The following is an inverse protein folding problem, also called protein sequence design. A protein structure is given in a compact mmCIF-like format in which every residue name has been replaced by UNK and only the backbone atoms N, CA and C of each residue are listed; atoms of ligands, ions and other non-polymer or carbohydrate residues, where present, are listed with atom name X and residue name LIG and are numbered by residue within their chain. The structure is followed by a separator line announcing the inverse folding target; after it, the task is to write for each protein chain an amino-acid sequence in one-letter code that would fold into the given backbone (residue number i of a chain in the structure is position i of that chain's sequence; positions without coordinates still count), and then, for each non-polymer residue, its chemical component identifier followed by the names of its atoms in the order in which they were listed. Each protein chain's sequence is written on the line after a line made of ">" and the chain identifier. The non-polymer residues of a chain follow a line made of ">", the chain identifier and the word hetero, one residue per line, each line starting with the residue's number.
data_IF_914460053702
#
_entry.id   IF_914460053702
#
_cell.length_a   1.000
_cell.length_b   1.000
_cell.length_c   1.000
_cell.angle_alpha   90.00
_cell.angle_beta   90.00
_cell.angle_gamma   90.00
#
_symmetry.space_group_name_H-M   'P 1'
#
loop_
_entity.id
_entity.type
_entity.pdbx_description
1 polymer ?
#
# COMPACT_ATOMS: atom_id res chain seq x y z
N UNK A 1 -10.47 1.49 1.80
CA UNK A 1 -11.28 2.88 1.98
C UNK A 1 -10.01 3.98 2.37
N UNK A 2 -9.49 3.25 4.03
CA UNK A 2 -8.74 4.41 4.27
C UNK A 2 -7.54 4.89 3.86
N UNK A 3 -7.08 3.95 2.86
CA UNK A 3 -5.42 4.90 1.98
C UNK A 3 -6.12 6.10 1.08
N UNK A 4 -7.88 5.84 0.63
CA UNK A 4 -8.20 6.88 -0.11
C UNK A 4 -8.73 7.99 0.48
N UNK A 5 -9.11 8.07 1.53
CA UNK A 5 -9.74 8.74 2.48
C UNK A 5 -8.19 9.63 3.38
N UNK A 6 -7.18 8.93 3.06
CA UNK A 6 -5.61 9.36 3.34
C UNK A 6 -4.88 10.79 2.35
N UNK A 7 -5.82 10.03 0.93
CA UNK A 7 -5.20 10.64 -0.33
C UNK A 7 -5.90 11.91 -0.44
N UNK A 8 -6.92 11.92 -0.30
CA UNK A 8 -8.28 12.96 -0.18
C UNK A 8 -7.55 14.10 1.24
N UNK A 9 -7.37 13.65 2.27
CA UNK A 9 -7.25 14.68 2.95
C UNK A 9 -5.91 15.16 2.80
N UNK A 10 -4.37 14.83 2.68
CA UNK A 10 -3.25 14.87 2.23
C UNK A 10 -3.50 16.38 0.99
N UNK A 11 -4.40 15.52 -0.26
CA UNK A 11 -4.89 16.63 -1.22
C UNK A 11 -5.47 17.74 -1.02
N UNK A 12 -6.50 18.01 0.27
CA UNK A 12 -7.01 18.95 0.64
C UNK A 12 -6.01 19.82 1.48
N UNK A 13 -4.93 19.40 2.01
CA UNK A 13 -4.03 19.84 3.34
C UNK A 13 -3.02 20.79 2.49
N UNK A 14 -2.60 20.34 1.09
CA UNK A 14 -2.04 21.02 -0.12
C UNK A 14 -2.43 21.84 -0.33
N UNK A 15 -3.97 21.76 -1.14
CA UNK A 15 -5.02 22.90 -1.86
C UNK A 15 -4.85 24.27 -0.96
N UNK A 16 -4.86 23.53 0.73
CA UNK A 16 -5.38 24.72 1.73
C UNK A 16 -3.90 25.74 1.49
N UNK A 17 -3.10 24.42 1.55
CA UNK A 17 -1.51 25.57 1.43
C UNK A 17 -1.35 26.58 0.31
N UNK A 18 -1.73 25.62 -0.82
CA UNK A 18 -1.63 26.51 -2.17
C UNK A 18 -2.61 27.88 -2.30
N UNK A 19 -3.69 27.70 -1.39
CA UNK A 19 -4.60 29.09 -1.51
C UNK A 19 -4.04 30.30 -0.27
N UNK A 20 -3.38 29.33 0.36
CA UNK A 20 -2.82 30.09 1.96
C UNK A 20 -1.47 30.99 1.28
N UNK A 21 -1.21 30.74 0.21
CA UNK A 21 0.36 31.23 -0.06
C UNK A 21 -0.60 32.23 -1.15
N UNK A 22 -1.87 32.22 -1.93
CA UNK A 22 -1.77 33.50 -2.88
C UNK A 22 -2.41 34.07 -1.59
N UNK A 23 -3.03 34.49 -0.54
CA UNK A 23 -4.29 35.69 0.28
C UNK A 23 -3.50 36.51 0.89
N UNK A 24 -2.24 35.90 1.59
CA UNK A 24 -1.31 36.56 2.91
C UNK A 24 -2.02 37.30 4.02
N UNK A 25 -2.06 36.20 4.83
CA UNK A 25 -2.37 36.35 5.55
C UNK A 25 -2.47 35.15 7.10
N UNK A 26 -3.06 35.60 7.91
CA UNK A 26 -2.70 34.42 9.26
C UNK A 26 -2.86 32.82 9.07
N UNK A 27 -3.01 32.61 7.57
CA UNK A 27 -2.96 31.28 6.94
C UNK A 27 -1.69 30.90 6.95
N UNK A 28 -1.08 31.85 6.24
CA UNK A 28 0.40 31.91 5.83
C UNK A 28 1.27 31.23 7.18
N UNK A 29 0.97 31.08 8.24
CA UNK A 29 1.65 30.93 10.03
C UNK A 29 1.61 29.53 9.80
N UNK A 30 0.60 28.89 9.05
CA UNK A 30 0.44 27.54 8.91
C UNK A 30 0.97 26.72 8.11
N UNK A 31 1.41 27.46 6.83
CA UNK A 31 1.97 27.13 5.74
C UNK A 31 3.35 25.60 6.13
N UNK A 32 3.46 25.54 6.38
CA UNK A 32 5.02 24.35 7.13
C UNK A 32 4.17 23.37 7.54
N UNK A 33 3.16 23.26 8.07
CA UNK A 33 2.25 22.16 8.85
C UNK A 33 1.77 21.50 7.76
N UNK A 34 0.47 22.32 7.11
CA UNK A 34 -0.26 22.20 5.66
C UNK A 34 0.86 21.45 4.44
N UNK A 35 1.98 22.31 4.23
CA UNK A 35 2.56 21.44 3.24
C UNK A 35 3.25 19.99 3.62
N UNK A 36 3.98 20.11 5.24
CA UNK A 36 4.80 18.87 5.74
C UNK A 36 3.33 17.32 5.92
N UNK A 37 2.52 18.36 6.70
CA UNK A 37 1.10 17.07 6.75
C UNK A 37 0.46 16.53 5.70
N UNK A 38 0.21 17.35 4.22
CA UNK A 38 -0.17 17.27 3.44
C UNK A 38 0.65 16.02 2.67
N UNK A 39 2.11 16.34 2.44
CA UNK A 39 3.13 15.78 1.18
C UNK A 39 3.43 14.41 2.20
N UNK A 40 3.76 14.11 3.97
CA UNK A 40 3.97 13.23 4.02
C UNK A 40 2.55 12.17 3.79
N UNK A 41 1.37 12.77 3.81
CA UNK A 41 0.47 11.33 3.97
C UNK A 41 0.84 10.91 2.53
N UNK A 42 0.40 11.92 1.26
CA UNK A 42 0.59 11.50 0.09
C UNK A 42 2.07 10.42 -0.10
N UNK A 43 3.31 10.64 0.47
CA UNK A 43 4.61 10.28 0.20
C UNK A 43 4.47 8.83 0.68
N UNK A 44 3.87 8.48 2.16
CA UNK A 44 4.05 7.67 3.34
C UNK A 44 3.26 6.46 2.71
N UNK A 45 1.89 6.92 1.82
CA UNK A 45 1.04 6.07 1.00
C UNK A 45 1.57 5.29 0.24
N UNK A 46 2.63 6.54 -1.05
CA UNK A 46 3.34 6.08 -1.95
C UNK A 46 4.24 4.86 -2.24
N UNK A 47 5.07 5.14 -0.63
CA UNK A 47 5.97 4.72 -0.29
C UNK A 47 5.29 3.04 -0.16
N UNK A 48 4.21 2.94 0.90
CA UNK A 48 3.33 1.97 1.29
C UNK A 48 2.93 1.09 0.09
N UNK A 49 2.22 1.83 -0.81
CA UNK A 49 2.22 1.10 -1.97
C UNK A 49 3.35 0.58 -3.45
N UNK A 50 4.42 1.31 -2.89
CA UNK A 50 5.59 1.06 -3.39
C UNK A 50 6.21 -0.62 -2.79
N UNK A 51 6.10 -0.80 -1.49
CA UNK A 51 6.45 -1.57 -0.82
C UNK A 51 5.63 -2.72 -0.44
N UNK A 52 4.74 -2.76 -0.20
CA UNK A 52 3.53 -3.53 -0.83
C UNK A 52 3.12 -3.98 -1.85
N UNK A 53 4.11 -4.81 -3.14
CA UNK A 53 3.60 -5.09 -3.98
C UNK A 53 1.77 -6.04 -3.69
N UNK A 54 1.00 -5.62 -4.69
CA UNK A 54 -0.31 -6.61 -4.75
C UNK A 54 0.63 -7.51 -4.70
N UNK A 55 -0.60 -8.71 -3.55
CA UNK A 55 -0.58 -9.72 -3.64
C UNK A 55 -0.48 -10.48 -5.18
N UNK A 56 0.72 -10.68 -6.14
CA UNK A 56 -0.02 -11.04 -7.52
C UNK A 56 -0.01 -12.11 -7.92
N UNK A 57 -1.20 -11.70 -8.62
CA UNK A 57 -1.24 -13.38 -9.29
C UNK A 57 0.12 -13.90 -10.32
N UNK A 58 1.25 -13.49 -9.76
CA UNK A 58 2.49 -14.28 -10.36
C UNK A 58 2.66 -15.21 -10.25
N UNK A 59 3.17 -16.61 -11.33
CA UNK A 59 3.82 -17.78 -10.66
C UNK A 59 5.20 -17.83 -9.62
N UNK A 60 4.47 -18.32 -8.96
CA UNK A 60 5.98 -18.50 -7.67
C UNK A 60 7.21 -18.66 -8.29
N UNK A 61 7.88 -18.37 -7.89
CA UNK A 61 9.84 -18.12 -8.39
C UNK A 61 9.87 -19.62 -8.01
N UNK A 62 10.58 -20.31 -8.83
CA UNK A 62 10.65 -21.74 -8.79
C UNK A 62 11.99 -22.19 -7.62
N UNK A 63 12.29 -21.38 -7.32
CA UNK A 63 13.23 -21.63 -6.09
C UNK A 63 12.65 -21.44 -4.43
N UNK A 64 11.23 -20.99 -4.70
CA UNK A 64 10.75 -20.64 -3.77
C UNK A 64 9.75 -22.46 -3.19
N UNK A 65 9.80 -23.04 -1.91
CA UNK A 65 9.14 -24.05 -1.27
C UNK A 65 7.92 -23.99 -1.03
N UNK A 66 7.11 -24.71 -1.78
CA UNK A 66 5.83 -24.37 -0.73
C UNK A 66 5.23 -24.86 0.48
N UNK A 67 4.77 -24.70 1.38
CA UNK A 67 4.94 -24.79 2.66
C UNK A 67 3.66 -25.34 3.04
N UNK A 68 2.14 -25.58 1.88
CA UNK A 68 1.30 -26.39 2.20
C UNK A 68 0.52 -25.26 2.72
N UNK A 69 0.69 -24.48 3.33
CA UNK A 69 -0.08 -23.37 3.99
C UNK A 69 -1.01 -22.31 2.97
N UNK A 70 -2.43 -22.46 3.11
CA UNK A 70 -3.36 -21.61 2.40
C UNK A 70 -4.25 -20.72 3.58
N UNK A 71 -4.68 -19.84 3.11
CA UNK A 71 -5.70 -18.72 3.98
C UNK A 71 -5.89 -18.33 3.01
N UNK A 72 -7.75 -17.69 3.41
CA UNK A 72 -8.28 -16.15 2.39
C UNK A 72 -7.74 -15.45 3.30
N UNK A 73 -7.11 -14.31 2.17
CA UNK A 73 -6.56 -12.97 2.87
C UNK A 73 -8.36 -12.09 3.15
N UNK A 74 -8.63 -11.56 4.47
CA UNK A 74 -9.28 -10.77 5.17
C UNK A 74 -9.52 -9.68 3.83
N UNK A 75 -8.20 -8.78 3.64
CA UNK A 75 -8.26 -7.59 3.29
C UNK A 75 -8.82 -7.97 1.76
N UNK A 76 -8.57 -8.75 0.72
CA UNK A 76 -9.06 -8.74 -0.99
C UNK A 76 -9.84 -10.22 -0.98
N UNK A 77 -10.14 -11.04 0.34
CA UNK A 77 -10.66 -12.13 0.06
C UNK A 77 -10.33 -13.20 -1.12
N UNK A 78 -9.10 -13.58 -1.12
CA UNK A 78 -8.47 -14.09 -2.11
C UNK A 78 -7.76 -15.17 -1.42
N UNK A 79 -7.60 -16.36 -1.91
CA UNK A 79 -7.28 -17.59 -1.42
C UNK A 79 -5.70 -16.90 -1.87
N UNK A 80 -4.46 -17.28 -0.85
CA UNK A 80 -3.47 -16.66 -0.77
C UNK A 80 -2.80 -18.14 -0.12
N UNK A 81 -1.59 -18.45 -0.78
CA UNK A 81 -0.55 -19.65 -0.83
C UNK A 81 0.34 -18.49 0.11
N UNK A 82 1.07 -19.96 0.40
CA UNK A 82 2.56 -19.40 1.51
C UNK A 82 3.48 -19.67 0.72
N UNK A 83 5.01 -19.91 0.63
CA UNK A 83 5.94 -19.41 -0.18
C UNK A 83 6.98 -19.15 0.32
N UNK A 84 8.27 -19.98 0.69
CA UNK A 84 9.40 -19.71 1.41
C UNK A 84 10.50 -19.83 0.74
N UNK A 85 11.20 -18.70 1.28
CA UNK A 85 12.41 -18.31 -0.04
C UNK A 85 13.27 -19.08 1.11
N UNK A 86 14.30 -20.20 0.88
CA UNK A 86 15.20 -20.29 2.04
C UNK A 86 16.80 -19.22 1.58
N UNK A 87 16.69 -19.21 0.03
CA UNK A 87 18.22 -18.45 0.15
C UNK A 87 17.58 -17.08 1.19
N UNK A 88 16.68 -16.43 1.01
CA UNK A 88 16.49 -15.06 2.08
C UNK A 88 16.15 -15.60 3.44
N UNK A 89 15.79 -16.32 3.61
CA UNK A 89 14.95 -16.62 4.78
C UNK A 89 13.17 -15.77 4.96
N UNK A 90 12.53 -15.59 3.39
CA UNK A 90 11.54 -14.83 3.94
C UNK A 90 10.52 -16.06 3.45
N UNK A 91 9.06 -15.23 3.71
CA UNK A 91 7.99 -15.78 3.04
C UNK A 91 7.62 -14.87 2.26
N UNK A 92 6.65 -15.75 1.18
CA UNK A 92 6.14 -14.94 0.35
C UNK A 92 4.92 -15.11 0.19
N UNK A 93 3.94 -14.46 -0.48
CA UNK A 93 2.29 -14.92 -0.14
C UNK A 93 1.89 -14.39 -1.86
N UNK A 94 1.43 -15.71 -2.32
CA UNK A 94 0.71 -15.38 -3.61
C UNK A 94 -0.79 -16.65 -3.52
N UNK A 95 -1.39 -15.06 -4.57
CA UNK A 95 -2.74 -15.64 -5.34
C UNK A 95 -2.83 -17.18 -5.81
N UNK A 96 -3.53 -17.75 -5.25
CA UNK A 96 -4.13 -19.52 -5.77
C UNK A 96 -4.72 -19.05 -7.07
N UNK A 97 -4.38 -19.40 -7.88
CA UNK A 97 -5.18 -19.52 -9.15
C UNK A 97 -6.04 -20.40 -9.32
N UNK A 98 -8.03 -19.80 -9.41
CA UNK A 98 -9.00 -20.60 -9.53
C UNK A 98 -8.91 -22.12 -10.21
N UNK A 99 -8.07 -21.75 -11.32
CA UNK A 99 -8.37 -23.05 -11.77
C UNK A 99 -7.59 -24.44 -10.67
N UNK A 100 -6.76 -24.09 -9.65
CA UNK A 100 -6.07 -24.96 -8.93
C UNK A 100 -6.95 -25.24 -7.93
N UNK A 101 -8.35 -24.71 -7.59
CA UNK A 101 -8.81 -24.59 -6.70
C UNK A 101 -9.44 -25.99 -6.45
N UNK A 102 -9.45 -26.94 -7.49
CA UNK A 102 -10.65 -27.87 -7.43
C UNK A 102 -10.15 -29.12 -8.14
N UNK A 103 -10.12 -29.61 -7.15
CA UNK A 103 -9.51 -31.20 -7.25
C UNK A 103 -10.40 -31.80 -8.37
#
# INVERSE_FOLDING_TARGET
>A
MLAVALYVIGALLLLVAAIALLIDGALALFLPQLIIGGAFLIIALAIERWRYKPVGGGRPDPRWTDTGERFVDPETGVLTAVYFDADKGERHYLAVPRSAANP
#
